data_IF_799154025601
#
_entry.id   IF_799154025601
#
_cell.length_a   1.000
_cell.length_b   1.000
_cell.length_c   1.000
_cell.angle_alpha   90.00
_cell.angle_beta   90.00
_cell.angle_gamma   90.00
#
_symmetry.space_group_name_H-M   'P 1'
#
loop_
_entity.id
_entity.type
_entity.pdbx_description
1 polymer ?
#
# COMPACT_ATOMS: atom_id res chain seq x y z
N UNK A 1 -4.51 19.17 -0.82
CA UNK A 1 -5.00 18.53 0.09
C UNK A 1 -4.08 17.32 -0.30
N UNK A 2 -2.96 16.40 0.75
CA UNK A 2 -2.68 15.02 0.60
C UNK A 2 -2.92 14.18 1.19
N UNK A 3 -3.63 12.86 0.70
CA UNK A 3 -4.51 11.96 1.38
C UNK A 3 -3.48 10.64 1.23
N UNK A 4 -2.50 9.99 2.44
CA UNK A 4 -2.22 8.53 2.39
C UNK A 4 -3.73 7.48 3.03
N UNK A 5 -3.70 6.84 1.85
CA UNK A 5 -5.19 5.58 1.94
C UNK A 5 -4.15 4.56 2.09
N UNK A 6 -4.56 4.06 3.76
CA UNK A 6 -4.04 2.76 4.00
C UNK A 6 -5.47 1.92 3.62
N UNK A 7 -5.23 0.74 2.45
CA UNK A 7 -5.84 -0.12 2.47
C UNK A 7 -5.25 -1.76 1.71
N UNK A 8 -6.53 -2.46 1.93
CA UNK A 8 -6.17 -4.03 2.02
C UNK A 8 -6.09 -4.78 0.87
N UNK A 9 -6.46 -4.01 -0.48
CA UNK A 9 -6.31 -4.01 -1.77
C UNK A 9 -5.27 -3.28 -2.62
N UNK A 10 -4.65 -4.10 -3.47
CA UNK A 10 -3.20 -2.72 -4.27
C UNK A 10 -4.31 -1.74 -5.36
N UNK A 11 -5.79 -1.35 -4.78
CA UNK A 11 -6.51 -0.98 -6.42
C UNK A 11 -6.21 -0.43 -7.20
N UNK A 12 -5.64 0.75 -7.60
CA UNK A 12 -4.96 0.90 -9.21
C UNK A 12 -4.04 0.41 -10.07
N UNK A 13 -3.25 -0.53 -8.72
CA UNK A 13 -1.62 -0.62 -8.88
C UNK A 13 -1.81 -1.88 -9.98
N UNK A 14 -2.55 -2.86 -9.43
CA UNK A 14 -2.77 -4.22 -10.08
C UNK A 14 -3.91 -4.09 -10.76
N UNK A 15 -4.04 -3.85 -12.28
CA UNK A 15 -5.05 -3.87 -13.15
C UNK A 15 -5.48 -5.76 -12.73
N UNK A 16 -6.33 -6.25 -11.90
CA UNK A 16 -6.79 -7.26 -11.65
C UNK A 16 -7.53 -7.74 -12.93
N UNK A 17 -7.84 -8.36 -13.96
CA UNK A 17 -8.54 -8.77 -14.69
C UNK A 17 -10.11 -9.47 -13.76
N UNK A 18 -9.59 -10.18 -13.01
CA UNK A 18 -10.92 -10.44 -11.99
C UNK A 18 -11.02 -9.95 -10.82
N UNK A 19 -12.31 -9.16 -11.09
CA UNK A 19 -12.79 -8.08 -10.40
C UNK A 19 -13.56 -8.68 -8.91
N UNK A 20 -12.96 -9.83 -8.90
CA UNK A 20 -14.36 -11.31 -8.13
C UNK A 20 -13.98 -10.92 -6.39
N UNK A 21 -12.93 -10.46 -6.07
CA UNK A 21 -12.73 -10.29 -4.59
C UNK A 21 -12.95 -8.87 -3.84
N UNK A 22 -13.77 -8.06 -4.23
CA UNK A 22 -14.63 -6.78 -3.49
C UNK A 22 -13.80 -6.21 -3.65
N UNK A 23 -12.40 -5.90 -4.29
CA UNK A 23 -11.52 -4.48 -4.56
C UNK A 23 -11.96 -3.62 -5.84
N UNK A 24 -12.70 -3.78 -6.27
CA UNK A 24 -13.16 -2.77 -7.62
C UNK A 24 -13.38 -1.04 -7.17
N UNK A 25 -14.68 -1.75 -5.89
CA UNK A 25 -15.00 -0.30 -5.13
C UNK A 25 -13.66 0.91 -4.86
N UNK A 26 -13.03 0.16 -4.50
CA UNK A 26 -11.52 0.90 -4.25
C UNK A 26 -10.24 1.49 -5.40
N UNK A 27 -10.78 0.66 -6.65
CA UNK A 27 -10.13 1.34 -7.56
C UNK A 27 -11.44 2.32 -8.39
N UNK A 28 -12.60 2.04 -8.36
CA UNK A 28 -13.35 3.21 -8.44
C UNK A 28 -13.60 4.43 -7.92
N UNK A 29 -13.35 4.22 -6.55
CA UNK A 29 -13.08 5.56 -5.61
C UNK A 29 -11.70 6.28 -5.69
N UNK A 30 -10.94 5.68 -6.01
CA UNK A 30 -9.39 5.91 -6.28
C UNK A 30 -9.92 6.99 -7.98
N UNK A 31 -10.02 6.64 -8.62
CA UNK A 31 -10.22 7.03 -10.45
C UNK A 31 -11.44 8.27 -9.54
N UNK A 32 -12.10 8.45 -9.11
CA UNK A 32 -12.75 9.51 -8.56
C UNK A 32 -11.77 10.69 -8.07
N UNK A 33 -11.22 10.12 -6.87
CA UNK A 33 -10.80 11.02 -6.38
C UNK A 33 -9.37 11.61 -7.19
N UNK A 34 -8.92 11.00 -8.15
CA UNK A 34 -7.81 11.44 -9.05
C UNK A 34 -7.86 12.76 -10.23
N UNK A 35 -10.12 12.64 -9.96
CA UNK A 35 -10.39 13.64 -11.06
C UNK A 35 -10.19 15.15 -10.19
N UNK A 36 -9.84 15.16 -8.63
CA UNK A 36 -9.52 16.17 -8.10
C UNK A 36 -7.85 16.65 -8.40
N UNK A 37 -7.90 17.61 -8.89
CA UNK A 37 -6.56 17.91 -9.36
C UNK A 37 -6.15 18.22 -7.58
N UNK A 38 -6.47 18.81 -6.51
CA UNK A 38 -6.27 19.79 -5.66
C UNK A 38 -5.85 18.60 -4.53
N UNK A 39 -6.41 16.96 -4.68
CA UNK A 39 -6.10 15.97 -4.25
C UNK A 39 -4.63 15.62 -5.06
N UNK A 40 -3.42 14.97 -3.94
CA UNK A 40 -2.72 14.50 -4.02
C UNK A 40 -2.94 13.29 -3.58
N UNK A 41 -2.88 12.49 -4.10
CA UNK A 41 -3.44 10.68 -3.83
C UNK A 41 -2.13 9.84 -3.55
N UNK A 42 -1.81 9.38 -2.00
CA UNK A 42 -0.98 8.20 -1.43
C UNK A 42 -1.85 7.06 -1.24
N UNK A 43 -1.16 5.46 -1.80
CA UNK A 43 -1.87 4.47 -1.60
C UNK A 43 -1.27 3.48 -1.21
N UNK A 44 -1.00 2.98 -0.12
CA UNK A 44 -0.48 2.04 0.81
C UNK A 44 -0.82 0.94 1.09
N UNK A 45 -0.79 -0.37 0.38
CA UNK A 45 -1.02 -1.39 0.91
C UNK A 45 -0.14 -2.45 1.00
N UNK A 46 -0.38 -4.02 1.11
CA UNK A 46 0.47 -4.70 1.19
C UNK A 46 0.66 -5.74 0.28
N UNK A 47 1.80 -6.36 -0.36
CA UNK A 47 2.48 -6.41 -1.38
C UNK A 47 3.60 -6.90 -1.45
N UNK A 48 4.08 -8.14 -1.47
CA UNK A 48 5.40 -8.74 -1.32
C UNK A 48 6.32 -8.60 -2.78
N UNK A 49 7.67 -8.52 -2.94
CA UNK A 49 8.64 -8.55 -4.51
C UNK A 49 8.04 -7.35 -4.96
N UNK A 50 7.96 -6.17 -4.31
CA UNK A 50 7.63 -4.94 -5.09
C UNK A 50 8.32 -3.79 -4.61
N UNK A 51 9.10 -2.71 -5.80
CA UNK A 51 9.55 -1.90 -5.36
C UNK A 51 8.91 -1.26 -4.05
N UNK A 52 9.77 -0.47 -2.88
CA UNK A 52 9.18 0.60 -1.69
C UNK A 52 8.08 1.79 -2.34
N UNK A 53 8.37 2.14 -3.41
CA UNK A 53 7.93 3.65 -3.89
C UNK A 53 7.53 3.50 -5.71
N UNK A 54 6.13 3.08 -6.21
CA UNK A 54 5.88 3.27 -7.35
C UNK A 54 5.09 4.58 -7.41
N UNK A 55 5.16 5.41 -8.49
CA UNK A 55 4.59 6.01 -9.13
C UNK A 55 4.14 5.67 -9.90
N UNK A 56 2.75 5.76 -10.90
CA UNK A 56 1.32 5.73 -11.77
C UNK A 56 0.11 6.31 -11.71
N UNK A 57 0.20 6.31 -12.68
CA UNK A 57 -1.69 7.30 -13.50
C UNK A 57 -1.60 8.21 -11.75
N UNK A 58 -0.87 9.14 -11.97
CA UNK A 58 -0.65 10.32 -10.91
C UNK A 58 -0.82 10.05 -9.46
N UNK A 59 -1.23 8.76 -8.98
CA UNK A 59 -0.76 8.16 -7.83
C UNK A 59 0.26 8.06 -7.38
N UNK A 60 0.53 8.03 -5.95
CA UNK A 60 2.01 7.37 -5.72
C UNK A 60 1.68 6.42 -4.58
N UNK A 61 2.42 4.98 -5.06
CA UNK A 61 1.89 3.99 -4.49
C UNK A 61 3.05 3.42 -3.15
N UNK A 62 2.57 2.79 -2.23
CA UNK A 62 3.52 2.14 -0.96
C UNK A 62 2.89 0.89 -1.19
N UNK A 63 3.60 0.21 -1.96
CA UNK A 63 3.46 -1.63 -0.92
C UNK A 63 4.21 -1.94 0.00
N UNK A 64 4.12 -2.33 1.08
CA UNK A 64 4.39 -3.02 2.37
C UNK A 64 4.99 -4.37 2.24
N UNK A 65 6.11 -4.79 2.57
CA UNK A 65 6.41 -6.39 2.87
C UNK A 65 5.27 -6.93 4.19
N UNK A 66 4.55 -7.83 3.39
CA UNK A 66 3.84 -8.87 4.67
C UNK A 66 4.92 -9.40 5.64
N UNK A 67 6.10 -9.91 5.50
CA UNK A 67 7.61 -9.95 6.32
C UNK A 67 6.64 -11.67 6.94
N UNK A 68 5.87 -12.14 6.42
CA UNK A 68 5.19 -13.36 6.44
C UNK A 68 6.29 -14.51 5.59
N UNK A 69 6.75 -15.46 6.27
CA UNK A 69 7.34 -16.77 5.53
C UNK A 69 6.36 -17.10 4.68
N UNK A 70 6.81 -17.42 3.89
CA UNK A 70 6.32 -18.88 2.80
C UNK A 70 5.79 -19.63 2.85
N UNK A 71 6.63 -19.93 4.00
CA UNK A 71 6.49 -21.79 4.50
C UNK A 71 5.66 -22.01 5.30
N UNK A 72 5.23 -23.48 5.70
CA UNK A 72 4.05 -24.11 6.82
C UNK A 72 5.22 -24.04 8.39
N UNK A 73 6.12 -24.50 7.61
CA UNK A 73 7.01 -24.04 9.01
C UNK A 73 6.90 -22.02 9.58
N UNK A 74 7.44 -21.43 8.80
CA UNK A 74 7.38 -19.96 9.67
C UNK A 74 5.89 -19.83 10.52
N UNK A 75 4.46 -20.13 9.67
CA UNK A 75 3.10 -20.14 10.55
C UNK A 75 3.59 -20.54 12.37
N UNK A 76 4.36 -21.53 12.82
CA UNK A 76 4.48 -22.02 13.98
C UNK A 76 5.62 -20.70 14.18
N UNK A 77 6.61 -20.50 13.47
CA UNK A 77 7.37 -19.62 14.33
C UNK A 77 6.85 -18.62 14.14
N UNK A 78 5.87 -17.63 13.79
CA UNK A 78 5.46 -16.13 13.51
C UNK A 78 4.65 -16.00 14.66
N UNK A 79 4.01 -16.78 15.77
CA UNK A 79 3.63 -17.03 16.88
C UNK A 79 4.90 -16.39 18.22
N UNK A 80 6.18 -17.06 17.70
CA UNK A 80 7.42 -16.39 18.76
C UNK A 80 7.69 -14.96 18.21
N UNK A 81 7.85 -14.37 17.14
CA UNK A 81 8.18 -13.39 16.13
C UNK A 81 7.03 -12.38 16.03
N UNK A 82 6.18 -12.81 16.90
CA UNK A 82 4.98 -11.56 16.58
C UNK A 82 5.48 -9.83 16.92
N UNK A 83 6.12 -9.83 17.68
CA UNK A 83 6.77 -8.30 18.32
C UNK A 83 7.86 -7.41 17.11
N UNK A 84 8.78 -8.72 17.14
CA UNK A 84 9.39 -8.20 15.67
C UNK A 84 8.79 -7.96 14.49
N UNK A 85 7.78 -8.97 14.33
CA UNK A 85 6.93 -8.33 13.07
C UNK A 85 6.37 -7.04 12.70
N UNK A 86 5.73 -6.69 13.95
CA UNK A 86 4.68 -5.71 13.99
C UNK A 86 5.85 -4.58 14.17
N UNK A 87 7.11 -4.71 14.97
CA UNK A 87 7.86 -3.51 14.99
C UNK A 87 8.19 -2.99 13.32
N UNK A 88 8.83 -4.13 13.09
CA UNK A 88 9.00 -3.73 11.14
C UNK A 88 8.09 -3.29 10.19
N UNK A 89 6.73 -3.60 10.65
CA UNK A 89 5.49 -3.08 9.61
C UNK A 89 5.50 -1.68 10.36
N UNK A 90 5.46 -1.29 11.83
CA UNK A 90 5.25 0.06 12.14
C UNK A 90 6.36 0.85 11.56
N UNK A 91 7.73 0.65 11.51
CA UNK A 91 8.80 1.38 10.74
C UNK A 91 9.02 1.55 9.45
N UNK A 92 8.19 0.43 9.08
CA UNK A 92 7.81 0.74 7.24
C UNK A 92 7.14 2.13 7.04
N UNK A 93 5.58 1.93 7.67
CA UNK A 93 4.17 2.68 7.86
C UNK A 93 4.96 3.64 8.15
N UNK A 94 5.55 4.20 9.30
CA UNK A 94 6.08 5.24 9.62
C UNK A 94 6.52 5.53 8.76
N UNK A 95 8.15 5.31 8.02
CA UNK A 95 8.63 5.83 6.32
C UNK A 95 7.42 6.78 5.90
N UNK A 96 6.81 5.51 5.03
CA UNK A 96 5.63 6.12 4.69
C UNK A 96 4.92 7.02 5.07
N UNK A 97 4.85 7.45 5.92
CA UNK A 97 4.05 8.44 6.37
C UNK A 97 4.86 9.72 6.46
N UNK A 98 6.17 9.66 6.84
CA UNK A 98 7.08 10.57 6.28
C UNK A 98 7.22 11.11 5.44
N UNK A 99 7.03 10.39 4.36
CA UNK A 99 7.70 10.44 2.95
C UNK A 99 6.20 10.83 2.34
N UNK A 100 5.18 10.21 3.02
CA UNK A 100 3.87 11.39 2.46
C UNK A 100 3.85 13.04 2.73
N UNK A 101 4.02 13.11 3.70
CA UNK A 101 4.17 14.04 4.21
C UNK A 101 5.11 15.20 3.53
N UNK A 102 6.26 14.91 3.12
CA UNK A 102 7.47 15.36 2.27
C UNK A 102 7.50 15.55 0.70
N UNK A 103 6.60 14.41 0.23
CA UNK A 103 6.64 14.22 -1.38
C UNK A 103 5.62 14.90 -1.73
N UNK A 104 5.86 15.89 -2.73
CA UNK A 104 5.37 16.38 -3.27
C UNK A 104 5.24 15.63 -5.21
N UNK A 105 3.63 15.55 -5.37
CA UNK A 105 3.91 14.88 -6.57
C UNK A 105 3.91 16.32 -7.93
N UNK A 106 4.59 16.17 -8.42
CA UNK A 106 4.88 17.32 -9.28
C UNK A 106 4.24 16.81 -10.57
N UNK A 107 3.23 17.41 -10.87
CA UNK A 107 2.29 17.38 -12.10
C UNK A 107 2.96 17.99 -13.25
#
# INVERSE_FOLDING_TARGET
>A
MRVLWLTNTPSGYLQVTDACNGGGWIFSAEEEIKKRKEIDLAVCFVLDNQPEIVKKNGVCYYPLKSGKGKSVISRFVDSFQFDKHQKSKLLQLRKVVEDAKRVTIIR
#
